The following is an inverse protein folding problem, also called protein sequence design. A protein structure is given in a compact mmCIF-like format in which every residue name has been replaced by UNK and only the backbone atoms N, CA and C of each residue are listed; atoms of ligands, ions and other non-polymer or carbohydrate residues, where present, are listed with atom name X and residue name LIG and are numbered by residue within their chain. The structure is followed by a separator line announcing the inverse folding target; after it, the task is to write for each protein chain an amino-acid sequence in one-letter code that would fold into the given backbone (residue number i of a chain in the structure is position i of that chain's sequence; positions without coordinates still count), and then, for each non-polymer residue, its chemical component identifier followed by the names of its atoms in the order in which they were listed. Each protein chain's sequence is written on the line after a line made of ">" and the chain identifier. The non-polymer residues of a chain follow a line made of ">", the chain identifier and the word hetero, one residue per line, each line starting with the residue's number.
data_IF_215269695508
#
_entry.id   IF_215269695508
#
_cell.length_a   1.000
_cell.length_b   1.000
_cell.length_c   1.000
_cell.angle_alpha   90.00
_cell.angle_beta   90.00
_cell.angle_gamma   90.00
#
_symmetry.space_group_name_H-M   'P 1'
#
loop_
_entity.id
_entity.type
_entity.pdbx_description
1 polymer ?
#
# COMPACT_ATOMS: atom_id res chain seq x y z
N UNK A 1 -0.86 17.34 12.45
CA UNK A 1 0.35 16.94 12.53
C UNK A 1 0.78 16.35 14.10
N UNK A 2 1.51 15.25 14.50
CA UNK A 2 2.17 15.24 15.48
C UNK A 2 3.25 16.39 15.12
N UNK A 3 4.05 16.82 16.22
CA UNK A 3 4.83 18.03 16.31
C UNK A 3 6.49 17.13 16.56
N UNK A 4 6.22 15.87 15.85
CA UNK A 4 8.03 15.15 15.92
C UNK A 4 8.13 14.80 14.90
N UNK A 5 10.06 15.70 15.25
CA UNK A 5 10.76 15.10 14.27
C UNK A 5 11.27 13.81 14.01
N UNK A 6 11.50 12.62 13.16
CA UNK A 6 11.77 11.57 12.79
C UNK A 6 13.33 11.90 12.23
N UNK A 7 14.21 11.29 12.69
CA UNK A 7 15.88 10.99 11.38
C UNK A 7 15.42 9.85 10.57
N UNK A 8 15.00 10.29 9.51
CA UNK A 8 14.55 9.48 7.96
C UNK A 8 15.52 8.55 7.92
N UNK A 9 15.67 7.00 7.53
CA UNK A 9 16.90 6.06 6.94
C UNK A 9 16.04 5.56 5.55
N UNK A 10 16.50 6.42 4.38
CA UNK A 10 15.75 5.05 3.42
C UNK A 10 16.45 3.81 3.36
N UNK A 11 15.33 3.02 2.83
CA UNK A 11 15.59 1.44 2.16
C UNK A 11 15.59 1.46 1.12
N UNK A 12 16.30 0.08 0.27
CA UNK A 12 16.58 -0.07 -0.43
C UNK A 12 14.54 -1.16 -1.11
N UNK A 13 14.34 -1.16 -0.05
CA UNK A 13 13.32 -2.53 0.26
C UNK A 13 12.59 -2.15 1.39
N UNK A 14 11.38 -2.63 1.28
CA UNK A 14 10.58 -3.67 2.67
C UNK A 14 11.36 -4.42 3.51
N UNK A 15 11.90 -5.54 2.96
CA UNK A 15 12.40 -6.89 3.63
C UNK A 15 13.74 -6.30 4.41
N UNK A 16 14.94 -5.02 4.25
CA UNK A 16 15.54 -4.35 4.81
C UNK A 16 15.03 -4.00 5.80
N UNK A 17 14.37 -2.97 6.32
CA UNK A 17 13.57 -2.48 6.86
C UNK A 17 12.95 -3.13 8.25
N UNK A 18 12.64 -4.39 7.74
CA UNK A 18 11.97 -5.54 8.74
C UNK A 18 13.20 -5.77 9.44
N UNK A 19 14.59 -6.52 9.04
CA UNK A 19 15.20 -7.14 9.38
C UNK A 19 16.20 -6.19 10.57
N UNK A 20 16.21 -4.64 10.05
CA UNK A 20 16.88 -3.87 10.67
C UNK A 20 16.19 -3.38 11.92
N UNK A 21 14.91 -3.39 12.16
CA UNK A 21 14.07 -3.18 13.06
C UNK A 21 14.20 -4.44 14.26
N UNK A 22 13.91 -5.94 13.27
CA UNK A 22 14.71 -6.98 14.72
C UNK A 22 15.66 -6.80 14.76
N UNK A 23 17.15 -6.00 14.26
CA UNK A 23 18.52 -6.36 14.83
C UNK A 23 18.79 -4.63 15.93
N UNK A 24 17.30 -4.36 15.95
CA UNK A 24 17.45 -2.88 16.97
C UNK A 24 17.97 -1.75 16.46
N UNK A 25 18.28 -1.74 15.07
CA UNK A 25 18.87 -0.46 14.35
C UNK A 25 18.07 0.45 13.39
N UNK A 26 16.86 0.32 14.13
CA UNK A 26 15.77 1.24 14.02
C UNK A 26 14.24 1.35 14.63
N UNK A 27 14.09 2.21 15.53
CA UNK A 27 12.98 1.80 16.44
C UNK A 27 11.94 1.65 16.15
N UNK A 28 11.30 2.52 14.66
CA UNK A 28 10.32 1.56 13.84
C UNK A 28 10.30 1.69 12.75
N UNK A 29 9.61 1.06 11.43
CA UNK A 29 9.69 1.31 9.75
C UNK A 29 8.11 1.41 9.50
N UNK A 30 7.62 1.73 8.51
CA UNK A 30 6.64 2.20 7.92
C UNK A 30 6.83 1.23 6.42
N UNK A 31 6.27 0.11 6.32
CA UNK A 31 6.86 -0.96 5.72
C UNK A 31 5.21 -1.43 4.53
N UNK A 32 4.84 -1.89 3.82
CA UNK A 32 3.45 -2.60 3.37
C UNK A 32 3.29 -3.86 4.04
N UNK A 33 1.73 -3.88 4.40
CA UNK A 33 1.66 -5.10 5.39
C UNK A 33 1.86 -6.66 5.17
N UNK A 34 2.22 -6.76 4.16
CA UNK A 34 2.39 -8.34 3.68
C UNK A 34 3.75 -8.57 3.97
N UNK A 35 4.76 -7.03 4.03
CA UNK A 35 6.13 -7.56 4.05
C UNK A 35 6.34 -7.67 5.49
N UNK A 36 5.80 -7.02 6.35
CA UNK A 36 5.85 -7.26 8.07
C UNK A 36 5.11 -8.85 8.20
N UNK A 37 4.12 -9.23 7.73
CA UNK A 37 3.32 -10.03 7.58
C UNK A 37 4.53 -11.07 8.30
N UNK A 38 3.96 -12.25 9.60
CA UNK A 38 4.77 -13.44 9.86
C UNK A 38 6.61 -12.55 10.66
N UNK A 39 6.50 -11.65 10.39
CA UNK A 39 8.23 -11.34 11.04
C UNK A 39 8.22 -11.21 12.71
N UNK A 40 6.92 -11.00 13.24
CA UNK A 40 7.03 -10.87 14.72
C UNK A 40 7.14 -9.98 15.49
N UNK A 41 7.43 -8.85 14.43
CA UNK A 41 7.50 -7.18 15.20
C UNK A 41 6.17 -6.92 15.25
N UNK A 42 5.78 -5.87 16.28
CA UNK A 42 4.68 -5.41 16.96
C UNK A 42 4.28 -4.52 16.21
N UNK A 43 3.31 -4.72 15.78
CA UNK A 43 2.51 -3.52 14.19
C UNK A 43 1.94 -2.17 15.44
N UNK A 44 2.16 -0.91 15.09
CA UNK A 44 1.35 0.22 15.58
C UNK A 44 0.50 0.60 15.75
N UNK A 45 0.22 0.26 14.14
CA UNK A 45 -0.93 1.10 13.44
C UNK A 45 -0.92 0.67 11.96
N UNK A 46 -2.54 0.93 11.36
CA UNK A 46 -2.79 0.93 10.12
C UNK A 46 -2.48 1.73 9.41
N UNK A 47 -1.83 2.43 8.23
CA UNK A 47 -2.27 3.47 6.93
C UNK A 47 -3.75 2.62 6.40
N UNK A 48 -4.75 2.63 6.78
CA UNK A 48 -5.95 2.12 5.90
C UNK A 48 -6.79 3.02 6.78
N UNK A 49 -8.27 2.95 6.10
CA UNK A 49 -9.40 3.36 5.94
C UNK A 49 -10.13 2.64 7.06
N UNK A 50 -9.72 1.62 7.22
CA UNK A 50 -10.77 0.48 8.51
C UNK A 50 -9.60 -0.76 8.91
N UNK A 51 -9.87 -0.96 9.69
CA UNK A 51 -8.98 -2.79 10.43
C UNK A 51 -8.95 -3.57 9.65
N UNK A 52 -7.86 -3.84 9.74
CA UNK A 52 -7.45 -5.02 8.87
C UNK A 52 -8.01 -6.26 9.56
N UNK A 53 -9.31 -7.26 9.25
CA UNK A 53 -10.13 -8.28 9.66
C UNK A 53 -8.98 -9.83 10.21
N UNK A 54 -7.55 -9.47 9.68
CA UNK A 54 -6.92 -10.47 10.12
C UNK A 54 -5.63 -10.34 11.25
N UNK A 55 -6.06 -8.95 11.18
CA UNK A 55 -5.13 -8.19 12.51
C UNK A 55 -6.17 -7.30 13.16
N UNK A 56 -7.20 -8.28 13.51
CA UNK A 56 -8.49 -6.70 14.12
C UNK A 56 -7.75 -6.07 15.46
N UNK A 57 -7.17 -6.31 16.35
CA UNK A 57 -6.40 -5.99 17.05
C UNK A 57 -5.46 -4.38 17.12
N UNK A 58 -5.20 -4.44 15.77
CA UNK A 58 -4.22 -3.43 15.15
C UNK A 58 -4.79 -2.10 15.22
N UNK A 59 -5.14 -0.91 15.51
CA UNK A 59 -5.73 -0.18 15.22
C UNK A 59 -5.66 0.81 13.43
N UNK A 60 -6.34 1.17 13.09
CA UNK A 60 -5.58 2.41 12.18
C UNK A 60 -5.25 3.79 12.63
N UNK A 61 -4.38 4.45 12.01
CA UNK A 61 -3.64 5.57 12.29
C UNK A 61 -4.93 6.48 12.44
N UNK A 62 -5.95 6.59 11.60
CA UNK A 62 -7.44 7.74 11.81
C UNK A 62 -8.32 6.97 13.37
N UNK A 63 -8.44 6.02 13.70
CA UNK A 63 -8.74 5.77 15.50
C UNK A 63 -7.30 6.38 16.25
N UNK A 64 -6.33 6.30 16.25
CA UNK A 64 -5.36 7.24 16.43
C UNK A 64 -5.07 8.77 16.75
N UNK A 65 -5.94 9.26 16.11
CA UNK A 65 -6.44 10.65 15.53
C UNK A 65 -5.63 11.44 14.81
N UNK A 66 -5.42 10.67 13.56
CA UNK A 66 -4.04 10.91 12.65
C UNK A 66 -5.39 10.77 11.28
N UNK A 67 -6.01 11.97 10.64
CA UNK A 67 -6.33 11.22 9.59
C UNK A 67 -5.26 11.09 8.02
N UNK A 68 -4.77 9.99 8.10
CA UNK A 68 -3.58 9.37 7.04
C UNK A 68 -4.45 8.15 6.74
N UNK A 69 -4.71 8.09 5.92
CA UNK A 69 -4.97 6.52 4.78
C UNK A 69 -4.52 6.60 3.60
N UNK A 70 -2.96 6.80 3.28
CA UNK A 70 -2.96 6.43 1.66
C UNK A 70 -2.82 5.59 1.34
N UNK A 71 -3.26 5.96 -0.19
CA UNK A 71 -3.68 5.04 -0.96
C UNK A 71 -2.18 4.15 -1.28
N UNK A 72 -2.36 2.79 -1.16
CA UNK A 72 -1.73 1.50 -1.95
C UNK A 72 -2.12 0.69 -2.72
N UNK A 73 -1.38 0.17 -4.08
CA UNK A 73 -2.09 -0.69 -4.90
C UNK A 73 -0.89 -0.79 -5.74
N UNK A 74 -1.11 -2.53 -6.41
CA UNK A 74 -0.51 -3.05 -6.99
C UNK A 74 -0.87 -2.58 -8.52
N UNK A 75 -0.42 -2.29 -9.54
CA UNK A 75 -0.26 -2.06 -10.56
C UNK A 75 0.05 -2.92 -11.77
N UNK A 76 -0.60 -3.36 -13.03
CA UNK A 76 0.09 -3.96 -13.99
C UNK A 76 0.05 -2.95 -15.30
N UNK A 77 1.04 -2.86 -15.35
CA UNK A 77 1.59 -1.65 -16.54
C UNK A 77 1.89 -2.03 -17.99
N UNK A 78 1.63 -1.30 -19.06
CA UNK A 78 2.29 -1.73 -20.25
C UNK A 78 2.11 -0.48 -21.06
N UNK A 79 3.29 -0.68 -22.46
CA UNK A 79 3.96 -0.12 -23.03
C UNK A 79 2.36 1.10 -23.27
N UNK A 80 2.76 2.64 -23.82
CA UNK A 80 1.84 3.51 -24.47
C UNK A 80 1.50 2.94 -25.52
N UNK A 81 0.58 2.56 -26.39
CA UNK A 81 0.37 2.56 -28.13
C UNK A 81 0.00 1.28 -28.13
N UNK A 82 -0.16 -0.12 -27.12
CA UNK A 82 -0.76 -1.10 -27.34
C UNK A 82 -1.99 -1.15 -28.12
N UNK A 83 -2.45 -1.84 -29.20
CA UNK A 83 -3.58 -2.25 -30.15
C UNK A 83 -4.57 -2.15 -29.25
N UNK A 84 -5.49 -1.30 -29.53
CA UNK A 84 -6.87 -2.10 -28.88
C UNK A 84 -7.24 -3.10 -27.78
N UNK A 85 -7.26 -3.80 -28.88
CA UNK A 85 -7.82 -5.78 -28.61
C UNK A 85 -6.51 -5.84 -27.81
N UNK A 86 -5.52 -5.79 -27.85
CA UNK A 86 -4.57 -6.66 -27.09
C UNK A 86 -4.70 -6.07 -25.64
N UNK A 87 -5.10 -4.33 -25.37
CA UNK A 87 -5.34 -3.95 -23.91
C UNK A 87 -6.82 -4.17 -23.78
N UNK A 88 -7.62 -4.71 -24.26
CA UNK A 88 -8.84 -5.47 -23.67
C UNK A 88 -9.10 -6.69 -23.41
N UNK A 89 -8.38 -7.46 -24.34
CA UNK A 89 -7.79 -8.62 -23.96
C UNK A 89 -6.94 -9.29 -22.41
N UNK A 90 -5.96 -8.12 -21.93
CA UNK A 90 -5.06 -7.93 -20.74
C UNK A 90 -5.87 -7.36 -20.35
N UNK A 91 -6.73 -6.80 -20.34
CA UNK A 91 -8.10 -6.29 -19.13
C UNK A 91 -8.70 -7.21 -18.89
N UNK A 92 -9.51 -7.89 -19.66
CA UNK A 92 -10.25 -9.25 -19.62
C UNK A 92 -9.37 -10.48 -18.46
N UNK A 93 -8.37 -10.45 -19.27
CA UNK A 93 -7.44 -11.39 -18.49
C UNK A 93 -7.17 -11.51 -17.08
N UNK A 94 -6.73 -9.80 -17.14
CA UNK A 94 -6.72 -9.27 -15.34
C UNK A 94 -7.60 -9.50 -14.63
N UNK A 95 -8.73 -9.51 -14.87
CA UNK A 95 -10.01 -9.36 -14.55
C UNK A 95 -10.70 -10.78 -13.90
N UNK A 96 -10.41 -11.58 -14.96
CA UNK A 96 -11.07 -13.03 -14.84
C UNK A 96 -9.28 -13.71 -13.92
N UNK A 97 -8.36 -13.58 -13.89
CA UNK A 97 -7.69 -13.67 -12.91
C UNK A 97 -7.38 -13.44 -11.38
N UNK A 98 -7.78 -12.12 -11.26
CA UNK A 98 -7.98 -11.42 -9.70
C UNK A 98 -9.53 -11.88 -9.44
N UNK A 99 -10.16 -12.26 -9.98
CA UNK A 99 -11.74 -12.73 -9.74
C UNK A 99 -11.18 -14.47 -9.17
N UNK A 100 -10.33 -14.80 -9.90
CA UNK A 100 -10.62 -16.35 -9.60
C UNK A 100 -10.02 -16.62 -8.03
N UNK A 101 -9.94 -17.63 -7.68
CA UNK A 101 -9.85 -18.39 -6.11
C UNK A 101 -8.56 -18.76 -5.57
N UNK A 102 -7.50 -18.88 -6.59
CA UNK A 102 -6.34 -19.07 -6.67
C UNK A 102 -5.55 -18.20 -6.15
N UNK A 103 -6.15 -16.68 -6.96
CA UNK A 103 -5.67 -15.34 -6.49
C UNK A 103 -6.21 -14.77 -5.50
N UNK A 104 -7.59 -15.22 -5.16
CA UNK A 104 -8.60 -14.40 -3.68
C UNK A 104 -7.52 -15.23 -2.50
N UNK A 105 -7.27 -16.59 -2.70
CA UNK A 105 -6.48 -17.21 -1.80
C UNK A 105 -4.91 -16.58 -1.66
N UNK A 106 -4.39 -15.98 -2.88
CA UNK A 106 -3.10 -15.58 -2.61
C UNK A 106 -3.04 -14.32 -1.96
N UNK A 107 -4.13 -13.74 -2.05
CA UNK A 107 -4.42 -12.36 -1.59
C UNK A 107 -4.30 -12.39 0.09
N UNK A 108 -5.12 -13.53 0.56
CA UNK A 108 -5.62 -13.51 1.54
C UNK A 108 -4.79 -13.87 2.97
N UNK A 109 -3.59 -14.66 2.00
CA UNK A 109 -2.82 -15.28 2.75
C UNK A 109 -1.59 -14.28 3.07
N UNK A 110 -1.67 -13.09 2.28
CA UNK A 110 -0.54 -11.99 2.73
C UNK A 110 -1.50 -10.32 3.01
N UNK A 111 -2.83 -10.90 3.69
CA UNK A 111 -3.22 -9.38 4.11
C UNK A 111 -3.77 -8.61 3.21
N UNK A 112 -3.76 -8.93 1.86
CA UNK A 112 -4.64 -8.27 1.17
C UNK A 112 -5.79 -8.39 1.38
N UNK A 113 -7.19 -7.46 1.08
CA UNK A 113 -8.35 -7.51 0.36
C UNK A 113 -8.70 -8.50 -0.60
N UNK A 114 -9.01 -9.49 -0.66
CA UNK A 114 -9.83 -10.16 -1.28
C UNK A 114 -10.60 -9.10 -2.58
N UNK A 115 -11.13 -7.76 -2.55
CA UNK A 115 -11.70 -7.13 -3.64
C UNK A 115 -10.67 -6.15 -4.41
N UNK A 116 -9.58 -6.38 -4.40
CA UNK A 116 -8.49 -5.49 -4.28
C UNK A 116 -8.89 -5.45 -5.77
N UNK A 117 -9.05 -5.67 -6.44
CA UNK A 117 -9.06 -6.08 -8.24
C UNK A 117 -9.89 -4.44 -8.45
N UNK A 118 -9.21 -2.89 -9.77
CA UNK A 118 -9.80 -2.57 -9.87
C UNK A 118 -9.51 -2.24 -11.62
N UNK A 119 -10.31 -2.02 -12.52
CA UNK A 119 -10.18 -1.64 -13.85
C UNK A 119 -9.33 -0.28 -14.39
N UNK A 120 -8.56 -0.55 -15.41
CA UNK A 120 -7.84 0.57 -16.00
C UNK A 120 -8.34 2.34 -15.51
N UNK A 121 -9.62 2.19 -15.71
CA UNK A 121 -10.48 3.00 -15.19
C UNK A 121 -10.59 3.74 -13.69
N UNK A 122 -10.63 2.65 -13.28
CA UNK A 122 -10.49 3.26 -11.34
C UNK A 122 -9.21 3.11 -11.40
N UNK A 123 -8.28 2.59 -11.68
CA UNK A 123 -7.09 3.10 -11.54
C UNK A 123 -6.42 3.97 -11.95
N UNK A 124 -6.95 4.71 -13.34
CA UNK A 124 -6.51 5.97 -13.42
C UNK A 124 -6.80 7.05 -12.16
N UNK A 125 -8.31 6.45 -12.12
CA UNK A 125 -9.05 7.60 -11.13
C UNK A 125 -8.55 7.82 -9.80
N UNK A 126 -7.80 6.87 -9.31
CA UNK A 126 -7.27 6.59 -7.67
C UNK A 126 -5.61 7.36 -8.00
N UNK A 127 -5.00 6.93 -9.29
CA UNK A 127 -3.75 7.70 -9.60
C UNK A 127 -4.20 8.89 -9.46
N UNK A 128 -4.87 9.33 -10.30
CA UNK A 128 -5.02 11.64 -10.19
C UNK A 128 -5.29 12.10 -9.04
N UNK A 129 -5.98 11.39 -8.07
CA UNK A 129 -6.31 11.27 -6.78
C UNK A 129 -5.09 11.63 -5.56
N UNK A 130 -4.58 10.55 -6.07
CA UNK A 130 -3.49 9.62 -4.74
C UNK A 130 -2.44 11.32 -5.20
N UNK A 131 -1.79 11.31 -6.50
CA UNK A 131 -1.09 11.70 -6.95
C UNK A 131 -1.13 13.82 -6.55
N UNK A 132 -2.89 13.93 -6.41
CA UNK A 132 -3.14 15.56 -5.81
C UNK A 132 -2.72 15.50 -4.57
N UNK A 133 -2.92 14.11 -3.68
CA UNK A 133 -3.42 14.20 -2.12
C UNK A 133 -1.74 14.26 -1.99
N UNK A 134 -0.21 13.54 -2.42
CA UNK A 134 0.51 13.32 -2.04
C UNK A 134 1.47 14.78 -2.74
N UNK A 135 1.16 15.52 -3.91
CA UNK A 135 1.55 17.03 -3.92
C UNK A 135 1.23 17.78 -3.00
N UNK A 136 0.08 17.95 -2.45
CA UNK A 136 -0.33 18.96 -1.81
C UNK A 136 0.37 18.34 -0.09
N UNK A 137 0.48 16.78 0.28
CA UNK A 137 1.24 17.07 1.46
C UNK A 137 3.06 17.34 1.76
N UNK A 138 2.87 16.74 0.79
CA UNK A 138 4.81 17.50 0.15
C UNK A 138 5.10 19.03 0.27
N UNK A 139 3.97 19.33 -0.50
CA UNK A 139 4.21 21.18 -0.56
C UNK A 139 3.99 21.57 1.34
N UNK A 140 3.08 21.20 1.90
CA UNK A 140 2.52 21.32 3.59
C UNK A 140 4.30 20.98 4.25
N UNK A 141 4.87 19.62 3.83
CA UNK A 141 6.23 19.02 4.26
C UNK A 141 7.29 20.09 3.96
N UNK A 142 7.06 21.17 2.83
CA UNK A 142 8.38 21.94 1.81
C UNK A 142 9.44 20.75 1.26
N UNK A 143 9.04 19.41 1.19
CA UNK A 143 9.52 18.39 0.34
C UNK A 143 9.82 18.87 -1.15
N UNK A 144 8.94 19.66 -1.74
CA UNK A 144 8.35 19.99 -2.76
C UNK A 144 10.15 21.29 -3.47
N UNK A 145 10.86 21.02 -4.22
CA UNK A 145 11.43 21.33 -5.24
C UNK A 145 10.84 22.27 -6.38
#
# INVERSE_FOLDING_TARGET
>A
MAKVEFNQIPFKGPAEAVQMSHAGQIDFAAVPLPSAAGSGLRFLGLFAPARNPRIADVPTLKEQGYDIAPLSFGALLAPSGLPAAVRMWLGEACRSAALGDAYVAAARSVFQPSDYYGDSTTLAANLEKDVAEKRRLLAELKLLK
#
